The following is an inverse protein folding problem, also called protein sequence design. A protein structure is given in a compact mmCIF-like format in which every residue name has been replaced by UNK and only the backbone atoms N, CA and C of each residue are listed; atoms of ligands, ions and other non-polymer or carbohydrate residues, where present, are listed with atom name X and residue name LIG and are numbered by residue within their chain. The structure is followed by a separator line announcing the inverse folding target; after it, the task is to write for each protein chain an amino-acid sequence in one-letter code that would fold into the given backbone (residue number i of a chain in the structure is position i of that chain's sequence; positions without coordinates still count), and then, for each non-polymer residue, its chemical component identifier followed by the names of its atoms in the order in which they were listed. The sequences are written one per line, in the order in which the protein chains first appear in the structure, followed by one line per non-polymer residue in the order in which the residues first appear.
data_IF_982379468906
#
_entry.id   IF_982379468906
#
_cell.length_a   1.000
_cell.length_b   1.000
_cell.length_c   1.000
_cell.angle_alpha   90.00
_cell.angle_beta   90.00
_cell.angle_gamma   90.00
#
_symmetry.space_group_name_H-M   'P 1'
#
loop_
_entity.id
_entity.type
_entity.pdbx_description
1 polymer ?
#
# COMPACT_ATOMS: atom_id res chain seq x y z
N UNK A 1 -1.81 3.53 -18.43
CA UNK A 1 -2.18 4.97 -18.23
C UNK A 1 -3.49 4.79 -18.52
N UNK A 2 -4.73 4.90 -18.16
CA UNK A 2 -5.60 4.91 -18.83
C UNK A 2 -5.81 6.23 -19.64
N UNK A 3 -6.76 6.49 -20.31
CA UNK A 3 -6.89 7.17 -21.59
C UNK A 3 -7.88 8.43 -20.83
N UNK A 4 -8.05 9.31 -21.39
CA UNK A 4 -9.00 10.43 -21.02
C UNK A 4 -10.35 10.14 -21.43
N UNK A 5 -10.51 9.26 -22.22
CA UNK A 5 -12.23 9.31 -22.38
C UNK A 5 -12.35 7.99 -21.66
N UNK A 6 -11.41 7.02 -21.53
CA UNK A 6 -11.97 6.06 -19.91
C UNK A 6 -12.18 6.33 -18.74
N UNK A 7 -11.40 7.77 -18.17
CA UNK A 7 -11.96 8.95 -17.02
C UNK A 7 -13.07 9.22 -17.37
N UNK A 8 -13.10 9.56 -18.25
CA UNK A 8 -14.63 10.64 -18.32
C UNK A 8 -16.22 9.52 -18.11
N UNK A 9 -15.95 8.67 -18.94
CA UNK A 9 -16.85 7.18 -18.67
C UNK A 9 -16.75 6.63 -16.81
N UNK A 10 -15.81 6.58 -16.12
CA UNK A 10 -16.29 6.24 -14.92
C UNK A 10 -16.45 7.28 -14.31
N UNK A 11 -16.21 8.63 -14.45
CA UNK A 11 -16.57 9.84 -13.97
C UNK A 11 -18.16 10.04 -14.01
N UNK A 12 -18.76 9.80 -15.03
CA UNK A 12 -19.71 9.97 -15.32
C UNK A 12 -20.85 8.25 -15.12
N UNK A 13 -20.19 7.33 -14.93
CA UNK A 13 -20.79 6.11 -14.13
C UNK A 13 -21.18 6.73 -12.85
N UNK A 14 -19.95 7.16 -11.88
CA UNK A 14 -20.13 7.55 -10.60
C UNK A 14 -20.93 8.69 -9.99
N UNK A 15 -20.94 9.65 -11.47
CA UNK A 15 -22.58 10.59 -11.12
C UNK A 15 -23.41 10.37 -11.14
N UNK A 16 -23.80 9.23 -12.24
CA UNK A 16 -24.81 9.09 -12.45
C UNK A 16 -25.88 7.70 -12.09
N UNK A 17 -24.93 6.95 -10.70
CA UNK A 17 -25.41 5.75 -9.76
C UNK A 17 -26.12 6.02 -8.91
N UNK A 18 -27.34 5.69 -8.00
CA UNK A 18 -27.95 5.91 -7.09
C UNK A 18 -27.23 5.00 -5.95
N UNK A 19 -25.71 3.99 -5.88
CA UNK A 19 -25.03 4.10 -5.02
C UNK A 19 -23.87 3.59 -5.33
N UNK A 20 -22.67 3.48 -4.44
CA UNK A 20 -21.78 3.06 -5.00
C UNK A 20 -21.02 1.86 -4.22
N UNK A 21 -20.51 0.74 -4.31
CA UNK A 21 -19.93 -0.51 -3.96
C UNK A 21 -18.43 -0.03 -3.95
N UNK A 22 -17.70 -0.11 -3.31
CA UNK A 22 -16.27 0.17 -3.31
C UNK A 22 -15.20 -0.98 -3.13
N UNK A 23 -15.33 -1.87 -3.79
CA UNK A 23 -13.86 -3.00 -3.13
C UNK A 23 -12.34 -2.65 -3.44
N UNK A 24 -11.92 -2.87 -2.61
CA UNK A 24 -10.11 -2.11 -2.77
C UNK A 24 -9.28 -3.20 -2.07
N UNK A 25 -8.57 -4.03 -2.65
CA UNK A 25 -7.40 -4.49 -2.25
C UNK A 25 -6.44 -3.85 -2.16
N UNK A 26 -5.04 -4.68 -1.29
CA UNK A 26 -3.82 -3.91 -1.22
C UNK A 26 -2.90 -3.48 -2.76
N UNK A 27 -3.77 -3.73 -3.97
CA UNK A 27 -3.39 -3.21 -4.66
C UNK A 27 -3.83 -1.03 -4.21
N UNK A 28 -4.34 -1.04 -4.17
CA UNK A 28 -4.98 0.30 -3.39
C UNK A 28 -3.51 1.20 -2.74
N UNK A 29 -3.30 0.12 -1.93
CA UNK A 29 -2.11 0.58 -0.90
C UNK A 29 -1.21 0.21 -1.68
N UNK A 30 -0.45 -0.35 -2.80
CA UNK A 30 0.25 -0.09 -3.25
C UNK A 30 0.40 0.88 -4.54
N UNK A 31 -0.63 1.58 -4.67
CA UNK A 31 -0.59 2.42 -5.57
C UNK A 31 -0.29 3.89 -4.52
N UNK A 32 -0.32 3.60 -3.49
CA UNK A 32 -0.46 4.97 -2.70
C UNK A 32 0.74 5.21 -2.09
N UNK A 33 1.46 5.65 -3.15
CA UNK A 33 2.45 6.40 -2.85
C UNK A 33 2.79 7.45 -1.58
N UNK A 34 3.51 6.88 -0.37
CA UNK A 34 3.85 7.80 0.86
C UNK A 34 4.42 9.02 0.50
N UNK A 35 4.67 10.25 0.74
CA UNK A 35 5.47 11.10 0.76
C UNK A 35 6.85 11.37 1.36
N UNK A 36 6.47 10.87 2.72
CA UNK A 36 8.34 10.75 3.64
C UNK A 36 8.91 9.46 2.75
N UNK A 37 7.74 8.72 2.04
CA UNK A 37 9.16 7.12 2.14
C UNK A 37 9.51 7.13 0.36
N UNK A 38 9.06 7.71 -0.63
CA UNK A 38 9.05 7.69 -1.98
C UNK A 38 8.00 6.24 -2.23
N UNK A 39 7.58 5.53 -1.64
CA UNK A 39 7.05 3.96 -1.97
C UNK A 39 5.45 3.82 -1.68
N UNK A 40 4.85 3.67 -2.56
CA UNK A 40 3.79 2.67 -1.93
C UNK A 40 3.73 1.51 -0.89
N UNK A 41 2.94 0.51 -0.66
CA UNK A 41 2.67 -0.44 0.37
C UNK A 41 2.44 -1.40 -0.55
N UNK A 42 3.62 -1.58 -1.90
CA UNK A 42 3.55 -2.77 -2.13
C UNK A 42 4.45 -4.17 -1.80
N UNK A 43 3.71 -5.13 -1.15
CA UNK A 43 4.37 -6.38 -0.27
C UNK A 43 4.69 -6.92 -1.69
N UNK A 44 4.86 -6.76 -2.94
CA UNK A 44 5.61 -7.57 -3.80
C UNK A 44 6.91 -6.88 -4.35
N UNK A 45 6.79 -5.76 -3.75
CA UNK A 45 8.47 -4.93 -4.17
C UNK A 45 9.30 -4.54 -3.58
N UNK A 46 10.25 -5.47 -4.26
CA UNK A 46 11.86 -5.30 -3.66
C UNK A 46 12.18 -3.92 -3.32
N UNK A 47 11.66 -3.11 -4.50
CA UNK A 47 12.28 -1.59 -4.39
C UNK A 47 11.78 -1.05 -2.89
N UNK A 48 10.19 -1.24 -2.44
CA UNK A 48 9.89 -0.73 -1.72
C UNK A 48 10.56 -1.24 -0.21
N UNK A 49 10.37 -3.01 -0.33
CA UNK A 49 11.24 -3.48 0.83
C UNK A 49 12.38 -3.16 1.37
N UNK A 50 13.31 -2.42 0.07
CA UNK A 50 15.25 -1.78 0.18
C UNK A 50 14.60 -0.99 1.26
N UNK A 51 13.76 -0.14 0.81
CA UNK A 51 13.56 1.16 1.27
C UNK A 51 12.72 1.63 2.70
N UNK A 52 12.00 0.81 2.90
CA UNK A 52 11.08 0.59 4.39
C UNK A 52 11.69 -0.34 5.23
N UNK A 53 12.95 -1.10 4.65
CA UNK A 53 13.39 -2.38 5.81
C UNK A 53 15.01 -2.27 5.70
N UNK A 54 15.42 -1.40 5.39
CA UNK A 54 17.16 -1.71 5.49
C UNK A 54 18.03 -2.32 5.80
N UNK A 55 17.50 -2.86 6.89
CA UNK A 55 18.18 -3.77 8.17
C UNK A 55 18.06 -4.83 7.74
N UNK A 56 16.63 -5.15 7.29
CA UNK A 56 16.26 -6.79 6.94
C UNK A 56 16.99 -6.96 6.12
N UNK A 57 17.38 -6.50 4.96
CA UNK A 57 17.55 -6.76 3.84
C UNK A 57 19.66 -7.09 3.78
N UNK A 58 20.15 -6.87 4.93
CA UNK A 58 21.07 -7.75 5.41
C UNK A 58 21.48 -8.67 6.33
N UNK A 59 20.42 -8.74 6.89
CA UNK A 59 20.25 -9.97 8.15
C UNK A 59 19.34 -10.69 7.47
N UNK A 60 18.56 -10.78 6.37
CA UNK A 60 18.04 -12.29 6.11
C UNK A 60 17.54 -12.36 4.58
N UNK A 61 17.45 -13.35 4.23
CA UNK A 61 17.13 -13.78 2.58
C UNK A 61 15.96 -12.85 2.07
N UNK A 62 15.02 -12.21 3.15
CA UNK A 62 13.97 -11.52 2.29
C UNK A 62 14.14 -10.68 1.17
N UNK A 63 13.34 -10.04 0.20
CA UNK A 63 13.63 -9.77 -0.79
C UNK A 63 12.55 -9.00 -1.04
N UNK A 64 11.07 -8.86 -0.72
CA UNK A 64 10.07 -8.53 -0.14
C UNK A 64 8.87 -8.49 0.68
N UNK A 65 8.25 -7.89 1.14
CA UNK A 65 7.45 -8.03 2.39
C UNK A 65 6.56 -9.52 2.18
N UNK A 66 6.04 -9.62 1.09
CA UNK A 66 5.41 -11.04 0.91
C UNK A 66 6.35 -12.35 1.12
N UNK A 67 7.40 -12.00 1.11
CA UNK A 67 8.16 -12.94 2.00
C UNK A 67 8.03 -13.50 3.26
N UNK A 68 7.59 -12.76 4.34
CA UNK A 68 6.88 -12.48 5.87
C UNK A 68 6.28 -13.27 5.88
N UNK A 69 4.92 -13.50 4.87
CA UNK A 69 3.48 -14.52 4.75
C UNK A 69 3.66 -15.44 5.22
N UNK A 70 3.39 -16.70 6.29
CA UNK A 70 3.46 -17.81 6.24
C UNK A 70 5.25 -18.33 5.70
N UNK A 71 5.62 -17.26 6.48
CA UNK A 71 7.06 -17.95 7.08
C UNK A 71 7.85 -18.30 8.03
N UNK A 72 8.18 -19.48 8.38
CA UNK A 72 8.16 -20.39 9.69
C UNK A 72 9.79 -20.22 10.36
N UNK A 73 10.69 -20.01 9.58
CA UNK A 73 11.98 -20.48 10.23
C UNK A 73 13.08 -18.85 10.30
N UNK A 74 11.86 -18.09 11.11
CA UNK A 74 12.92 -17.19 11.77
C UNK A 74 13.32 -17.50 13.10
N UNK A 75 14.27 -17.08 13.32
CA UNK A 75 14.47 -16.50 15.13
C UNK A 75 13.82 -15.84 15.37
N UNK A 76 13.76 -15.87 17.16
CA UNK A 76 12.51 -14.89 17.51
C UNK A 76 12.90 -13.35 17.53
N UNK A 77 13.81 -13.28 17.69
CA UNK A 77 14.74 -11.80 17.16
C UNK A 77 14.20 -11.30 16.29
N UNK A 78 14.65 -11.85 14.89
CA UNK A 78 14.33 -11.40 13.46
C UNK A 78 12.31 -11.05 13.91
N UNK A 79 12.04 -11.94 14.00
CA UNK A 79 10.59 -12.19 13.93
C UNK A 79 9.86 -11.02 14.35
N UNK A 80 10.54 -10.76 15.96
CA UNK A 80 9.63 -10.17 16.33
C UNK A 80 10.98 -8.01 16.09
N UNK A 81 11.83 -8.35 15.09
CA UNK A 81 12.25 -6.81 14.59
C UNK A 81 11.67 -6.76 13.46
N UNK A 82 11.22 -7.85 12.91
CA UNK A 82 10.28 -7.37 11.97
C UNK A 82 9.12 -7.00 11.68
N UNK A 83 8.16 -7.62 12.74
CA UNK A 83 6.51 -7.49 12.93
C UNK A 83 6.90 -6.11 14.16
N UNK A 84 7.53 -5.25 14.85
CA UNK A 84 7.70 -4.25 15.41
C UNK A 84 7.96 -3.15 14.71
N UNK A 85 8.70 -3.31 13.62
CA UNK A 85 9.17 -2.32 12.35
C UNK A 85 7.98 -1.83 11.93
N UNK A 86 7.19 -3.58 11.11
CA UNK A 86 6.08 -3.32 10.61
C UNK A 86 5.08 -2.27 10.97
N UNK A 87 4.44 -3.06 12.31
CA UNK A 87 3.39 -2.18 12.61
C UNK A 87 3.44 -0.74 13.00
N UNK A 88 4.82 -0.20 13.62
CA UNK A 88 5.23 0.68 13.61
C UNK A 88 5.19 1.89 11.97
N UNK A 89 5.73 0.99 10.89
CA UNK A 89 5.67 1.89 9.89
C UNK A 89 4.31 1.93 9.81
N UNK A 90 3.65 0.95 9.24
CA UNK A 90 2.23 0.76 8.53
C UNK A 90 1.07 1.07 9.14
N UNK A 91 0.83 1.00 10.10
CA UNK A 91 -0.31 1.29 10.91
C UNK A 91 -0.24 2.40 11.56
N UNK A 92 0.99 2.96 12.51
CA UNK A 92 1.00 4.40 13.33
C UNK A 92 1.88 5.45 12.72
N UNK A 93 2.85 5.19 11.32
CA UNK A 93 3.31 5.74 11.14
C UNK A 93 3.36 6.20 9.33
N UNK A 94 2.21 5.18 8.81
CA UNK A 94 1.95 5.58 7.27
C UNK A 94 1.07 6.66 6.56
N UNK A 95 0.36 7.12 7.76
CA UNK A 95 0.11 8.54 7.32
C UNK A 95 -1.21 8.34 6.18
N UNK A 96 -1.73 9.57 5.98
CA UNK A 96 -2.81 9.68 4.86
C UNK A 96 -1.94 9.96 3.54
N UNK A 97 -2.54 9.22 2.35
CA UNK A 97 -1.87 9.71 0.93
C UNK A 97 -2.94 9.91 -0.04
N UNK A 98 -2.89 10.53 -0.83
CA UNK A 98 -3.49 11.24 -1.95
C UNK A 98 -4.76 10.13 -2.38
N UNK A 99 -4.14 9.33 -2.75
CA UNK A 99 -4.83 8.07 -3.20
C UNK A 99 -6.62 7.89 -2.61
N UNK A 100 -6.01 7.87 -1.50
CA UNK A 100 -7.27 7.20 -0.88
C UNK A 100 -8.45 9.22 -0.29
N UNK A 101 -7.13 10.41 -0.24
CA UNK A 101 -8.12 11.49 0.12
C UNK A 101 -9.01 11.69 -1.55
N UNK A 102 -8.26 11.20 -2.33
CA UNK A 102 -8.90 11.71 -3.98
C UNK A 102 -10.29 10.72 -3.83
N UNK A 103 -10.35 10.23 -3.54
CA UNK A 103 -11.21 8.69 -3.46
C UNK A 103 -12.51 9.13 -2.88
N UNK A 104 -11.66 9.58 -1.38
CA UNK A 104 -12.87 9.74 -0.44
C UNK A 104 -13.69 11.47 -1.42
N UNK A 105 -12.93 12.23 -1.83
CA UNK A 105 -13.58 13.94 -2.53
C UNK A 105 -14.08 13.15 -3.42
N UNK A 106 -13.77 12.39 -4.57
CA UNK A 106 -14.45 11.92 -5.69
C UNK A 106 -16.11 11.29 -5.15
N UNK A 107 -16.20 10.64 -4.06
CA UNK A 107 -17.48 10.07 -3.63
C UNK A 107 -18.53 11.05 -2.75
N UNK A 108 -17.92 12.21 -1.96
CA UNK A 108 -18.09 13.24 -1.18
C UNK A 108 -19.18 14.33 -2.37
N UNK A 109 -18.39 14.41 -3.43
CA UNK A 109 -19.08 15.26 -4.48
C UNK A 109 -19.87 14.52 -5.31
N UNK A 110 -20.28 13.37 -4.92
CA UNK A 110 -21.35 12.35 -5.79
C UNK A 110 -22.85 13.51 -5.33
#
# INVERSE_FOLDING_TARGET
MANSAELSIAAKWIQQSSSILIAAGAGLSASAINPQYGVGLDYTSVGAFRRLYPRMTQVSSMRCMYDAIGKHDWSPELMWGYLFTHVNICRYNWGATSVYQDLKQILSNK
#
